data_IF_105518229930
#
_entry.id   IF_105518229930
#
_cell.length_a   1.000
_cell.length_b   1.000
_cell.length_c   1.000
_cell.angle_alpha   90.00
_cell.angle_beta   90.00
_cell.angle_gamma   90.00
#
_symmetry.space_group_name_H-M   'P 1'
#
loop_
_entity.id
_entity.type
_entity.pdbx_description
1 polymer ?
#
# COMPACT_ATOMS: atom_id res chain seq x y z
N UNK A 1 41.86 -14.74 -29.04
CA UNK A 1 41.54 -13.51 -28.99
C UNK A 1 40.14 -13.37 -28.48
N UNK A 2 39.07 -13.86 -29.40
CA UNK A 2 37.34 -13.77 -28.65
C UNK A 2 37.04 -14.61 -28.01
N UNK A 3 37.60 -15.37 -26.74
CA UNK A 3 37.29 -15.68 -25.73
C UNK A 3 37.24 -14.33 -24.68
N UNK A 4 38.21 -13.87 -24.88
CA UNK A 4 38.60 -12.99 -23.92
C UNK A 4 36.94 -11.37 -24.10
N UNK A 5 36.63 -11.74 -25.15
CA UNK A 5 35.66 -10.41 -25.34
C UNK A 5 34.17 -10.94 -25.10
N UNK A 6 33.95 -12.63 -25.19
CA UNK A 6 32.88 -13.00 -25.20
C UNK A 6 32.94 -13.40 -23.32
N UNK A 7 34.06 -13.64 -22.52
CA UNK A 7 33.92 -13.47 -21.41
C UNK A 7 33.55 -12.10 -20.45
N UNK A 8 34.18 -11.41 -21.09
CA UNK A 8 33.88 -9.92 -20.66
C UNK A 8 32.49 -9.27 -20.70
N UNK A 9 31.84 -9.67 -21.80
CA UNK A 9 30.59 -9.18 -22.21
C UNK A 9 29.14 -10.00 -22.10
N UNK A 10 29.50 -11.02 -20.95
CA UNK A 10 28.65 -11.85 -20.86
C UNK A 10 28.61 -11.16 -18.77
N UNK A 11 30.37 -10.95 -18.31
CA UNK A 11 30.57 -10.73 -16.73
C UNK A 11 30.17 -9.38 -16.71
N UNK A 12 30.00 -8.37 -18.04
CA UNK A 12 28.99 -6.55 -17.66
C UNK A 12 27.65 -7.04 -17.88
N UNK A 13 26.79 -8.14 -18.79
CA UNK A 13 25.46 -8.05 -18.69
C UNK A 13 25.41 -9.03 -17.88
N UNK A 14 25.79 -9.65 -17.28
CA UNK A 14 25.28 -9.80 -15.94
C UNK A 14 25.63 -9.38 -14.64
N UNK A 15 26.29 -8.69 -14.53
CA UNK A 15 26.59 -7.77 -13.70
C UNK A 15 26.20 -6.26 -13.59
N UNK A 16 25.75 -6.02 -14.73
CA UNK A 16 24.50 -4.68 -14.92
C UNK A 16 23.56 -5.21 -14.78
N UNK A 17 23.01 -6.27 -15.54
CA UNK A 17 21.40 -6.87 -14.91
C UNK A 17 21.21 -7.35 -13.97
N UNK A 18 21.90 -7.64 -13.49
CA UNK A 18 22.04 -8.02 -11.86
C UNK A 18 21.50 -6.82 -10.54
N UNK A 19 22.90 -5.98 -10.94
CA UNK A 19 22.71 -4.48 -9.66
C UNK A 19 20.96 -3.81 -10.92
N UNK A 20 20.76 -3.96 -12.09
CA UNK A 20 19.59 -3.39 -12.65
C UNK A 20 18.17 -3.84 -11.58
N UNK A 21 18.66 -5.53 -11.20
CA UNK A 21 17.48 -6.70 -11.04
C UNK A 21 16.97 -5.93 -9.63
N UNK A 22 18.35 -5.68 -9.44
CA UNK A 22 18.29 -5.24 -7.63
C UNK A 22 17.57 -3.64 -7.25
N UNK A 23 18.20 -3.24 -7.92
CA UNK A 23 18.44 -1.30 -7.50
C UNK A 23 17.06 -0.85 -8.09
N UNK A 24 16.52 -1.62 -9.34
CA UNK A 24 15.38 -0.98 -9.55
C UNK A 24 13.89 -2.00 -9.81
N UNK A 25 13.98 -2.94 -10.66
CA UNK A 25 13.34 -4.13 -10.58
C UNK A 25 12.42 -4.71 -9.89
N UNK A 26 13.05 -5.05 -8.73
CA UNK A 26 12.94 -5.96 -7.80
C UNK A 26 11.94 -5.17 -6.48
N UNK A 27 12.71 -4.12 -6.47
CA UNK A 27 11.96 -3.06 -5.61
C UNK A 27 10.63 -2.76 -6.13
N UNK A 28 10.31 -2.22 -7.28
CA UNK A 28 9.43 -1.40 -8.13
C UNK A 28 8.23 -3.18 -8.24
N UNK A 29 8.71 -4.25 -8.16
CA UNK A 29 7.51 -5.19 -8.72
C UNK A 29 6.92 -5.69 -7.52
N UNK A 30 7.87 -5.18 -5.96
CA UNK A 30 7.34 -5.70 -4.59
C UNK A 30 6.02 -4.84 -4.49
N UNK A 31 6.91 -3.44 -4.47
CA UNK A 31 5.97 -2.44 -4.50
C UNK A 31 4.69 -2.34 -4.59
N UNK A 32 4.76 -2.90 -6.14
CA UNK A 32 3.61 -2.92 -7.00
C UNK A 32 2.75 -3.73 -6.30
N UNK A 33 3.42 -5.24 -6.15
CA UNK A 33 1.98 -6.02 -5.66
C UNK A 33 1.57 -6.02 -4.52
N UNK A 34 2.67 -5.43 -3.41
CA UNK A 34 1.92 -4.93 -1.94
C UNK A 34 0.85 -3.85 -2.15
N UNK A 35 0.79 -3.34 -3.21
CA UNK A 35 0.42 -2.14 -3.24
C UNK A 35 -1.13 -2.77 -3.67
N UNK A 36 -1.01 -3.60 -4.73
CA UNK A 36 -2.09 -4.12 -5.48
C UNK A 36 -3.18 -5.09 -3.90
N UNK A 37 -2.39 -5.74 -3.59
CA UNK A 37 -3.22 -6.33 -2.29
C UNK A 37 -3.30 -5.54 -1.53
N UNK A 38 -3.16 -4.13 -0.97
CA UNK A 38 -3.09 -3.55 -0.53
C UNK A 38 -4.70 -2.43 -1.04
N UNK A 39 -4.75 -3.15 -2.27
CA UNK A 39 -6.02 -1.68 -3.14
C UNK A 39 -7.66 -2.39 -2.67
N UNK A 40 -7.57 -3.10 -2.03
CA UNK A 40 -9.27 -4.19 -2.36
C UNK A 40 -9.29 -4.19 -0.75
N UNK A 41 -10.27 -2.92 0.16
CA UNK A 41 -11.00 -3.90 1.50
C UNK A 41 -12.57 -3.80 0.98
N UNK A 42 -13.61 -4.41 1.65
CA UNK A 42 -15.13 -5.08 0.98
C UNK A 42 -15.54 -3.57 1.08
N UNK A 43 -15.43 -2.01 1.91
CA UNK A 43 -16.09 -1.14 2.16
C UNK A 43 -15.04 -0.15 1.73
N UNK A 44 -14.06 -0.22 1.20
CA UNK A 44 -12.96 1.26 0.30
C UNK A 44 -12.76 0.86 -0.70
N UNK A 45 -12.87 1.67 -1.54
CA UNK A 45 -12.61 1.33 -3.18
C UNK A 45 -11.26 2.36 -3.06
N UNK A 46 -10.31 1.97 -4.02
CA UNK A 46 -8.96 2.59 -4.65
C UNK A 46 -9.33 3.41 -5.93
N UNK A 47 -9.07 5.04 -5.55
CA UNK A 47 -9.29 5.74 -6.02
C UNK A 47 -8.35 6.60 -6.99
N UNK A 48 -7.00 6.26 -6.06
CA UNK A 48 -5.48 6.42 -6.61
C UNK A 48 -4.81 5.68 -6.26
N UNK A 49 -3.69 5.53 -7.06
CA UNK A 49 -2.18 4.68 -6.33
C UNK A 49 -0.86 4.92 -7.71
N UNK A 50 0.11 5.00 -7.07
CA UNK A 50 1.33 4.89 -8.23
C UNK A 50 2.24 4.16 -7.29
N UNK A 51 3.09 3.26 -7.94
CA UNK A 51 3.91 2.48 -7.70
C UNK A 51 5.65 2.63 -8.80
N UNK A 52 6.29 2.92 -7.57
CA UNK A 52 7.92 3.04 -7.95
C UNK A 52 9.06 2.66 -7.52
N UNK A 53 10.29 2.69 -7.91
CA UNK A 53 11.53 2.08 -6.97
C UNK A 53 11.45 2.23 -5.35
N UNK A 54 11.05 3.20 -5.12
CA UNK A 54 11.29 3.63 -3.53
C UNK A 54 10.18 3.82 -2.41
N UNK A 55 8.60 3.79 -3.55
CA UNK A 55 7.76 3.79 -2.51
C UNK A 55 6.05 3.49 -3.41
N UNK A 56 5.56 3.07 -2.55
CA UNK A 56 3.97 2.90 -3.48
C UNK A 56 3.01 4.11 -2.50
N UNK A 57 1.63 4.11 -3.53
CA UNK A 57 0.97 4.63 -2.52
C UNK A 57 -0.01 4.17 -3.23
N UNK A 58 -1.21 4.10 -2.19
CA UNK A 58 -2.86 3.76 -2.28
C UNK A 58 -3.49 5.08 -1.39
N UNK A 59 -4.55 5.00 -2.34
CA UNK A 59 -5.60 5.79 -1.74
C UNK A 59 -6.57 5.00 -2.45
N UNK A 60 -7.40 5.12 -0.52
CA UNK A 60 -8.62 4.11 -0.28
C UNK A 60 -9.79 4.89 -0.14
N UNK A 61 -10.93 4.98 -0.55
CA UNK A 61 -12.04 5.87 0.28
C UNK A 61 -13.20 5.38 0.21
N UNK A 62 -14.33 5.36 1.34
CA UNK A 62 -15.12 4.92 1.38
C UNK A 62 -16.34 4.70 0.17
N UNK A 63 -16.35 2.92 -0.15
CA UNK A 63 -17.24 2.41 -1.16
C UNK A 63 -18.99 3.13 -0.72
N UNK A 64 -19.71 4.39 -1.28
CA UNK A 64 -20.77 4.77 -0.82
C UNK A 64 -21.55 4.22 -1.83
N UNK A 65 -22.71 2.78 -1.77
CA UNK A 65 -23.32 2.59 -2.79
C UNK A 65 -24.81 3.73 -3.44
N UNK A 66 -24.59 4.47 -4.53
CA UNK A 66 -25.47 5.06 -4.95
C UNK A 66 -27.10 4.62 -4.86
N UNK A 67 -27.68 4.80 -4.16
CA UNK A 67 -29.08 4.64 -4.25
C UNK A 67 -29.72 3.40 -2.76
N UNK A 68 -29.06 3.44 -1.97
CA UNK A 68 -29.46 2.89 -0.48
C UNK A 68 -29.08 3.88 0.76
N UNK A 69 -29.15 5.28 0.69
CA UNK A 69 -29.52 6.20 2.09
C UNK A 69 -28.48 5.72 2.38
N UNK A 70 -27.15 6.54 2.12
CA UNK A 70 -25.86 6.77 3.07
C UNK A 70 -24.88 5.61 3.59
N UNK A 71 -23.63 5.76 3.52
CA UNK A 71 -22.72 5.22 4.21
C UNK A 71 -22.70 4.64 5.15
N UNK A 72 -23.30 3.47 5.45
CA UNK A 72 -24.03 3.59 7.12
C UNK A 72 -23.56 1.87 7.58
N UNK A 73 -21.85 1.84 7.38
CA UNK A 73 -21.44 0.18 7.62
C UNK A 73 -20.32 0.92 8.14
N UNK A 74 -19.97 0.67 9.46
CA UNK A 74 -18.92 0.85 10.36
C UNK A 74 -18.02 1.00 9.35
N UNK A 75 -16.64 1.04 9.02
CA UNK A 75 -15.65 0.27 8.70
C UNK A 75 -14.94 -0.23 9.33
N UNK A 76 -14.92 0.16 10.88
CA UNK A 76 -13.91 -0.37 11.93
C UNK A 76 -13.55 -2.20 11.96
N UNK A 77 -14.50 -2.90 11.50
CA UNK A 77 -14.38 -4.71 11.52
C UNK A 77 -13.48 -4.77 9.89
N UNK A 78 -13.94 -3.83 8.95
CA UNK A 78 -12.99 -4.10 7.89
C UNK A 78 -11.85 -3.43 7.57
N UNK A 79 -11.80 -2.18 8.23
CA UNK A 79 -10.23 -1.87 8.38
C UNK A 79 -9.49 -2.64 8.81
N UNK A 80 -9.71 -3.41 10.07
CA UNK A 80 -8.98 -4.37 11.20
C UNK A 80 -8.55 -5.32 10.37
N UNK A 81 -9.48 -6.08 9.76
CA UNK A 81 -9.29 -7.29 8.51
C UNK A 81 -8.40 -6.99 7.62
N UNK A 82 -8.53 -5.87 6.55
CA UNK A 82 -7.59 -5.28 5.86
C UNK A 82 -6.32 -4.90 5.99
N UNK A 83 -5.81 -4.36 7.53
CA UNK A 83 -4.55 -4.06 7.83
C UNK A 83 -3.95 -5.70 8.32
N UNK A 84 -4.88 -6.84 8.55
CA UNK A 84 -4.05 -7.89 8.68
C UNK A 84 -3.74 -8.83 7.95
N UNK A 85 -4.57 -8.33 6.65
CA UNK A 85 -3.63 -9.37 5.47
C UNK A 85 -2.42 -8.97 5.04
N UNK A 86 -1.65 -7.74 5.10
CA UNK A 86 -0.84 -7.32 4.56
C UNK A 86 -0.08 -5.55 4.72
N UNK A 87 -0.67 -5.25 5.70
CA UNK A 87 0.38 -4.13 6.50
C UNK A 87 0.90 -4.62 7.85
N UNK A 88 -0.38 -4.49 9.17
CA UNK A 88 0.18 -4.96 10.26
C UNK A 88 -1.42 -4.80 10.92
N UNK A 89 -1.46 -4.88 12.19
CA UNK A 89 -2.26 -5.90 13.16
C UNK A 89 -2.86 -4.16 13.72
N UNK A 90 -4.51 -4.26 13.76
CA UNK A 90 -5.02 -2.92 15.23
C UNK A 90 -6.07 -3.55 15.29
N UNK A 91 -6.50 -2.56 16.82
CA UNK A 91 -7.80 -3.26 17.26
C UNK A 91 -8.67 -2.96 17.14
N UNK A 92 -10.08 -3.05 16.62
CA UNK A 92 -11.20 -2.42 16.78
C UNK A 92 -11.19 -1.07 17.29
N UNK A 93 -11.16 -0.95 18.80
CA UNK A 93 -11.39 0.41 19.61
C UNK A 93 -10.00 1.42 18.70
N UNK A 94 -8.79 0.85 18.38
CA UNK A 94 -7.87 1.76 18.05
C UNK A 94 -8.25 2.33 16.33
N UNK A 95 -9.01 1.25 15.71
CA UNK A 95 -9.61 1.50 14.25
C UNK A 95 -10.68 2.51 14.34
N UNK A 96 -11.48 2.69 15.64
CA UNK A 96 -13.08 3.32 15.62
C UNK A 96 -12.18 5.23 16.35
N UNK A 97 -11.18 4.88 16.81
CA UNK A 97 -10.68 6.33 17.23
C UNK A 97 -9.98 7.01 16.22
N UNK A 98 -9.20 6.15 15.16
CA UNK A 98 -8.25 6.98 14.17
C UNK A 98 -9.54 7.03 13.25
N UNK A 99 -10.93 6.56 12.60
CA UNK A 99 -12.11 7.08 12.25
C UNK A 99 -12.59 8.47 12.93
N UNK A 100 -12.45 8.66 14.02
CA UNK A 100 -13.06 9.71 15.01
C UNK A 100 -12.33 10.71 14.92
N UNK A 101 -11.13 10.72 14.75
CA UNK A 101 -9.40 11.95 15.44
C UNK A 101 -8.83 12.10 14.32
N UNK A 102 -9.02 11.12 12.99
CA UNK A 102 -8.03 10.64 12.44
C UNK A 102 -6.68 10.62 13.20
N UNK A 103 -5.79 9.57 12.50
CA UNK A 103 -4.55 9.22 13.31
C UNK A 103 -3.47 9.03 11.90
N UNK A 104 -2.08 8.67 12.14
CA UNK A 104 -1.40 7.65 11.53
C UNK A 104 -0.72 6.74 12.20
N UNK A 105 -0.80 5.80 11.38
CA UNK A 105 0.05 4.62 12.19
C UNK A 105 1.18 4.33 11.20
N UNK A 106 2.14 3.68 12.01
CA UNK A 106 3.17 2.81 11.19
C UNK A 106 3.25 1.63 11.60
N UNK A 107 3.29 0.87 9.96
CA UNK A 107 3.60 -0.32 10.14
C UNK A 107 4.97 -1.49 9.69
N UNK A 108 5.66 -2.31 9.99
CA UNK A 108 6.30 -3.14 9.52
C UNK A 108 5.75 -4.56 8.36
N UNK A 109 6.88 -4.73 7.53
CA UNK A 109 6.28 -6.20 7.18
C UNK A 109 7.53 -6.33 5.86
N UNK A 110 8.02 -7.45 6.14
CA UNK A 110 9.34 -8.20 5.58
C UNK A 110 10.28 -7.47 6.02
N UNK A 111 10.62 -5.99 6.80
CA UNK A 111 11.78 -5.23 7.14
C UNK A 111 10.79 -3.91 6.26
N UNK A 112 10.29 -3.59 5.25
CA UNK A 112 9.74 -2.73 4.69
C UNK A 112 8.81 -1.59 5.53
N UNK A 113 8.65 -0.43 5.47
CA UNK A 113 7.85 0.38 6.29
C UNK A 113 6.60 0.71 5.46
N UNK A 114 5.61 0.57 6.21
CA UNK A 114 3.75 0.93 5.60
C UNK A 114 3.61 1.93 6.57
N UNK A 115 3.33 3.53 6.07
CA UNK A 115 2.58 4.43 6.65
C UNK A 115 1.19 4.54 6.72
N UNK A 116 0.52 4.27 7.38
CA UNK A 116 -1.13 4.72 7.14
C UNK A 116 -1.82 5.48 7.55
N UNK A 117 -1.96 6.63 6.87
CA UNK A 117 -3.13 7.64 7.32
C UNK A 117 -4.63 7.72 7.33
N UNK A 118 -5.14 7.64 7.92
CA UNK A 118 -6.79 8.25 8.40
C UNK A 118 -7.51 9.38 8.19
N UNK A 119 -8.07 9.51 7.72
CA UNK A 119 -8.40 11.00 7.66
C UNK A 119 -9.85 11.01 7.78
N UNK A 120 -10.55 11.60 8.39
CA UNK A 120 -12.06 11.99 8.16
C UNK A 120 -12.46 13.18 7.40
N UNK A 121 -13.17 12.89 6.18
CA UNK A 121 -13.09 13.91 5.35
C UNK A 121 -15.05 15.05 5.42
N UNK A 122 -15.76 14.45 6.40
CA UNK A 122 -16.77 15.50 6.31
C UNK A 122 -17.20 14.95 7.89
N UNK A 123 -17.45 16.13 9.14
CA UNK A 123 -17.65 15.81 10.51
C UNK A 123 -18.54 15.35 10.85
N UNK A 124 -19.59 15.81 9.92
CA UNK A 124 -21.30 14.91 9.98
C UNK A 124 -21.50 13.39 9.40
N UNK A 125 -20.45 12.51 8.66
CA UNK A 125 -20.38 11.32 8.34
C UNK A 125 -19.60 10.43 8.77
N UNK A 126 -19.58 9.32 8.09
CA UNK A 126 -18.62 8.41 8.21
C UNK A 126 -17.83 8.45 6.76
N UNK A 127 -17.69 9.35 6.66
CA UNK A 127 -17.01 9.51 5.00
C UNK A 127 -15.12 9.79 5.15
N UNK A 128 -14.72 8.89 5.64
CA UNK A 128 -13.36 8.29 5.20
C UNK A 128 -12.17 8.08 4.38
N UNK A 129 -11.09 8.36 4.21
CA UNK A 129 -10.11 8.43 3.42
C UNK A 129 -8.73 7.90 3.82
N UNK A 130 -7.95 6.97 3.39
CA UNK A 130 -7.22 5.93 4.20
C UNK A 130 -6.20 5.99 2.75
N UNK A 131 -4.70 6.77 3.55
CA UNK A 131 -3.52 6.68 2.50
C UNK A 131 -2.64 5.70 3.38
N UNK A 132 -2.08 5.07 2.06
CA UNK A 132 -1.20 3.85 2.64
C UNK A 132 0.15 4.27 1.68
N UNK A 133 1.18 4.45 2.52
CA UNK A 133 2.39 4.98 1.85
C UNK A 133 3.42 3.69 1.95
N UNK A 134 3.88 3.03 0.95
CA UNK A 134 4.80 1.30 1.06
C UNK A 134 6.37 2.08 1.10
N UNK A 135 6.67 1.99 1.54
CA UNK A 135 8.67 1.96 1.34
C UNK A 135 9.86 1.08 1.32
N UNK A 136 10.25 0.87 -0.24
CA UNK A 136 11.58 -0.52 0.00
C UNK A 136 12.38 0.20 0.71
#
# INVERSE_FOLDING_TARGET
MPLVLVGLVVLLVSGVGGVYYFSEYRPRQYLEDWSWEMGYADTLVRTQGFADREKAYVRLEQACAPGYGGCRVSPVEDIVRWLGRGVGSMTEAEAAECFRDGCERVFYRDGHKAVVRFQQVTSSGWNFLVEVYLYW
#
